data_IF_701242210757
#
_entry.id   IF_701242210757
#
_cell.length_a   1.000
_cell.length_b   1.000
_cell.length_c   1.000
_cell.angle_alpha   90.00
_cell.angle_beta   90.00
_cell.angle_gamma   90.00
#
_symmetry.space_group_name_H-M   'P 1'
#
loop_
_entity.id
_entity.type
_entity.pdbx_description
1 polymer ?
#
# COMPACT_ATOMS: atom_id res chain seq x y z
N UNK A 1 20.16 25.07 -13.00
CA UNK A 1 19.38 24.79 -11.72
C UNK A 1 19.15 23.70 -11.91
N UNK A 2 19.17 22.70 -10.65
CA UNK A 2 18.89 21.49 -10.59
C UNK A 2 17.57 21.37 -10.53
N UNK A 3 16.93 22.26 -9.86
CA UNK A 3 15.59 22.13 -9.87
C UNK A 3 14.91 23.90 -10.25
N UNK A 4 14.11 23.65 -11.63
CA UNK A 4 14.19 25.41 -12.38
C UNK A 4 13.03 25.38 -11.39
N UNK A 5 11.97 24.68 -11.62
CA UNK A 5 10.49 25.33 -10.98
C UNK A 5 10.30 25.02 -9.50
N UNK A 6 11.61 24.64 -8.89
CA UNK A 6 11.45 25.43 -7.20
C UNK A 6 11.22 26.29 -7.00
N UNK A 7 10.43 26.99 -5.92
CA UNK A 7 10.35 28.40 -5.58
C UNK A 7 11.89 28.79 -4.71
N UNK A 8 12.32 29.75 -4.89
CA UNK A 8 13.68 30.21 -4.70
C UNK A 8 13.46 31.12 -3.36
N UNK A 9 12.61 31.51 -2.98
CA UNK A 9 12.33 32.38 -2.03
C UNK A 9 11.92 31.48 -0.31
N UNK A 10 13.20 31.90 0.56
CA UNK A 10 13.55 31.62 1.41
C UNK A 10 14.46 29.90 1.62
N UNK A 11 14.98 29.39 0.44
CA UNK A 11 15.59 28.49 0.10
C UNK A 11 16.96 28.61 0.89
N UNK A 12 17.30 28.24 1.97
CA UNK A 12 18.77 28.02 2.51
C UNK A 12 19.57 27.22 1.52
N UNK A 13 19.16 25.83 0.87
CA UNK A 13 19.86 24.80 0.32
C UNK A 13 19.03 23.46 0.09
N UNK A 14 20.14 22.46 -0.44
CA UNK A 14 19.47 21.92 -0.31
C UNK A 14 20.33 20.14 -0.64
N UNK A 15 20.28 18.74 -0.75
CA UNK A 15 21.04 17.72 -0.55
C UNK A 15 20.71 16.92 -1.94
N UNK A 16 21.45 16.93 -2.21
CA UNK A 16 21.09 15.89 -3.91
C UNK A 16 21.83 14.61 -3.53
N UNK A 17 20.82 13.61 -3.51
CA UNK A 17 21.29 12.06 -3.33
C UNK A 17 20.92 11.58 -4.37
N UNK A 18 20.96 9.94 -4.87
CA UNK A 18 20.46 9.13 -5.77
C UNK A 18 19.63 8.25 -5.19
N UNK A 19 18.57 7.72 -5.72
CA UNK A 19 17.49 7.00 -5.36
C UNK A 19 16.88 6.09 -6.89
N UNK A 20 16.60 4.73 -5.98
CA UNK A 20 16.03 3.97 -7.22
C UNK A 20 14.51 4.51 -7.46
N UNK A 21 13.92 4.77 -9.05
CA UNK A 21 12.41 4.63 -9.38
C UNK A 21 12.19 3.23 -10.73
N UNK A 22 11.14 2.93 -10.30
CA UNK A 22 10.65 1.67 -11.18
C UNK A 22 8.92 1.82 -11.25
N UNK A 23 8.98 1.05 -12.09
CA UNK A 23 7.32 1.05 -12.99
C UNK A 23 6.50 -0.29 -11.93
N UNK A 24 5.95 0.22 -10.42
CA UNK A 24 5.50 -0.57 -9.97
C UNK A 24 4.62 -1.57 -9.89
N UNK A 25 3.57 -1.36 -11.58
CA UNK A 25 2.89 -2.46 -11.73
C UNK A 25 3.20 -3.10 -12.84
N UNK A 26 4.29 -2.52 -13.85
CA UNK A 26 5.59 -3.56 -14.32
C UNK A 26 6.43 -4.12 -13.27
N UNK A 27 6.88 -3.77 -12.42
CA UNK A 27 7.60 -4.57 -11.61
C UNK A 27 6.40 -6.06 -10.83
N UNK A 28 5.19 -5.88 -10.22
CA UNK A 28 4.43 -6.69 -9.93
C UNK A 28 4.13 -7.92 -10.97
N UNK A 29 4.06 -7.38 -12.57
CA UNK A 29 3.62 -8.26 -13.91
C UNK A 29 4.92 -9.07 -13.62
N UNK A 30 6.44 -8.64 -13.30
CA UNK A 30 7.64 -9.08 -14.08
C UNK A 30 7.45 -10.23 -12.67
N UNK A 31 7.33 -10.01 -11.63
CA UNK A 31 7.68 -10.88 -10.62
C UNK A 31 6.65 -11.95 -10.80
N UNK A 32 5.08 -12.27 -11.11
CA UNK A 32 4.28 -12.85 -11.42
C UNK A 32 4.96 -13.70 -12.60
N UNK A 33 5.11 -13.03 -13.51
CA UNK A 33 5.90 -14.09 -14.36
C UNK A 33 6.84 -14.86 -13.96
N UNK A 34 7.89 -14.21 -13.54
CA UNK A 34 8.93 -15.35 -12.75
C UNK A 34 8.01 -16.29 -11.91
N UNK A 35 7.56 -15.82 -10.87
CA UNK A 35 6.75 -17.10 -10.44
C UNK A 35 6.32 -17.83 -10.95
N UNK A 36 5.75 -17.78 -12.35
CA UNK A 36 4.91 -18.68 -13.22
C UNK A 36 6.19 -19.50 -13.83
N UNK A 37 7.10 -18.86 -14.43
CA UNK A 37 8.42 -20.11 -14.64
C UNK A 37 8.88 -20.43 -13.87
N UNK A 38 8.87 -20.15 -12.55
CA UNK A 38 9.43 -21.04 -11.54
C UNK A 38 8.29 -22.23 -11.14
N UNK A 39 7.34 -22.60 -11.74
CA UNK A 39 6.54 -23.72 -12.18
C UNK A 39 5.22 -22.69 -10.71
N UNK A 40 4.97 -21.90 -10.22
CA UNK A 40 4.11 -21.60 -9.64
C UNK A 40 2.66 -21.22 -10.25
N UNK A 41 1.68 -21.84 -10.12
CA UNK A 41 0.21 -21.32 -10.59
C UNK A 41 -0.56 -20.10 -10.17
N UNK A 42 0.11 -19.14 -10.91
CA UNK A 42 -1.22 -17.99 -10.73
C UNK A 42 -2.63 -17.31 -11.29
N UNK A 43 -3.43 -17.22 -10.47
CA UNK A 43 -5.09 -17.43 -10.18
C UNK A 43 -5.51 -16.24 -10.43
N UNK A 44 -6.10 -15.60 -10.72
CA UNK A 44 -6.93 -13.95 -10.78
C UNK A 44 -8.59 -14.62 -10.93
N UNK A 45 -9.09 -13.47 -10.21
CA UNK A 45 -10.73 -14.12 -10.24
C UNK A 45 -11.05 -15.47 -9.35
N UNK A 46 -10.15 -15.75 -8.35
CA UNK A 46 -10.56 -16.76 -7.51
C UNK A 46 -10.44 -15.78 -6.07
N UNK A 47 -11.29 -16.13 -5.55
CA UNK A 47 -11.26 -15.35 -3.86
C UNK A 47 -11.51 -16.48 -3.09
N UNK A 48 -10.45 -16.30 -2.35
CA UNK A 48 -10.60 -17.55 -1.07
C UNK A 48 -12.05 -17.12 0.27
N UNK A 49 -12.59 -17.97 0.27
CA UNK A 49 -13.69 -17.83 0.99
C UNK A 49 -13.75 -17.99 2.83
N UNK A 50 -13.17 -19.65 2.76
CA UNK A 50 -12.84 -20.03 4.00
C UNK A 50 -11.60 -20.70 3.92
N UNK A 51 -11.38 -20.91 5.25
CA UNK A 51 -10.08 -22.01 5.49
C UNK A 51 -10.48 -23.25 5.67
N UNK A 52 -10.10 -24.31 5.43
CA UNK A 52 -10.44 -25.86 5.71
C UNK A 52 -9.50 -26.29 6.30
N UNK A 53 -9.98 -27.35 7.52
CA UNK A 53 -8.66 -27.84 8.52
C UNK A 53 -9.33 -29.59 8.85
N UNK A 54 -8.17 -29.87 9.01
CA UNK A 54 -8.28 -31.40 9.57
C UNK A 54 -7.15 -30.95 10.90
N UNK A 55 -7.76 -31.85 11.64
CA UNK A 55 -7.24 -31.98 12.92
C UNK A 55 -6.60 -30.72 13.79
N UNK A 56 -7.32 -29.45 13.67
CA UNK A 56 -7.21 -27.95 14.11
C UNK A 56 -6.48 -27.78 13.15
N UNK A 57 -5.66 -28.13 12.16
CA UNK A 57 -4.49 -27.34 11.29
C UNK A 57 -5.39 -27.21 10.05
N UNK A 58 -4.79 -26.29 9.01
CA UNK A 58 -5.49 -25.60 7.98
C UNK A 58 -5.25 -27.07 7.02
N UNK A 59 -5.26 -27.13 6.13
CA UNK A 59 -5.48 -28.36 5.04
C UNK A 59 -5.91 -27.63 3.48
N UNK A 60 -6.23 -26.57 3.92
CA UNK A 60 -6.75 -25.99 2.49
C UNK A 60 -7.07 -24.22 2.35
N UNK A 61 -7.70 -24.33 1.43
CA UNK A 61 -9.02 -22.93 1.35
C UNK A 61 -10.43 -23.37 0.59
N UNK A 62 -11.65 -22.92 0.58
CA UNK A 62 -12.75 -22.74 -0.18
C UNK A 62 -12.58 -21.49 -0.91
N UNK A 63 -12.74 -22.16 -2.08
CA UNK A 63 -12.37 -21.02 -3.16
C UNK A 63 -14.01 -20.64 -4.15
N UNK A 64 -13.73 -19.39 -4.79
CA UNK A 64 -15.08 -19.05 -5.91
C UNK A 64 -14.39 -18.42 -6.99
N UNK A 65 -14.41 -19.14 -7.64
CA UNK A 65 -14.69 -18.07 -9.39
C UNK A 65 -15.39 -17.19 -9.37
N UNK A 66 -15.41 -15.83 -9.28
CA UNK A 66 -15.92 -14.62 -9.08
C UNK A 66 -16.13 -14.55 -10.61
N UNK A 67 -16.06 -14.99 -11.25
CA UNK A 67 -16.92 -14.91 -12.81
C UNK A 67 -17.72 -15.77 -13.37
N UNK A 68 -17.52 -16.55 -12.37
CA UNK A 68 -18.88 -18.03 -12.91
C UNK A 68 -19.42 -18.12 -11.31
N UNK A 69 -19.08 -17.47 -10.28
CA UNK A 69 -19.74 -18.31 -9.07
C UNK A 69 -19.04 -19.61 -8.68
N UNK A 70 -18.47 -20.11 -9.40
CA UNK A 70 -18.16 -22.29 -8.79
C UNK A 70 -17.34 -21.64 -7.71
N UNK A 71 -17.47 -22.53 -7.04
CA UNK A 71 -17.24 -22.87 -5.73
C UNK A 71 -16.16 -24.26 -5.76
N UNK A 72 -15.11 -24.12 -5.38
CA UNK A 72 -13.71 -25.73 -5.20
C UNK A 72 -13.29 -25.11 -4.28
N UNK A 73 -12.50 -26.49 -3.68
CA UNK A 73 -11.48 -26.38 -2.78
C UNK A 73 -10.29 -27.19 -3.09
N UNK A 74 -9.14 -25.94 -2.94
CA UNK A 74 -8.12 -26.19 -2.72
C UNK A 74 -7.14 -26.63 -1.49
N UNK A 75 -6.38 -27.79 -1.60
CA UNK A 75 -6.01 -28.77 -0.53
C UNK A 75 -4.10 -28.63 -0.95
N UNK A 76 -3.99 -27.71 0.28
CA UNK A 76 -2.31 -27.66 0.49
C UNK A 76 -1.77 -27.98 1.93
N UNK A 77 -0.57 -27.95 2.02
CA UNK A 77 -0.09 -28.36 3.50
C UNK A 77 0.52 -27.22 3.88
N UNK A 78 0.12 -25.61 3.59
CA UNK A 78 0.48 -24.34 4.19
C UNK A 78 -0.61 -23.45 3.12
N UNK A 79 -0.97 -22.64 3.77
CA UNK A 79 -1.83 -21.46 3.75
C UNK A 79 -1.05 -20.03 3.84
N UNK A 80 -0.28 -19.22 3.01
CA UNK A 80 0.35 -17.91 3.17
C UNK A 80 -0.92 -16.83 2.96
N UNK A 81 -1.19 -16.29 4.05
CA UNK A 81 -2.30 -15.17 4.05
C UNK A 81 -1.09 -13.79 3.47
N UNK A 82 -0.87 -13.57 2.44
CA UNK A 82 -0.50 -11.86 1.86
C UNK A 82 -1.37 -11.02 1.24
N UNK A 83 -2.81 -10.94 2.00
CA UNK A 83 -3.93 -10.13 1.46
C UNK A 83 -3.80 -8.62 1.48
N UNK A 84 -2.56 -8.35 1.93
CA UNK A 84 -2.51 -6.78 2.16
C UNK A 84 -3.53 -6.17 3.02
N UNK A 85 -4.11 -5.26 2.84
CA UNK A 85 -5.17 -5.00 3.61
C UNK A 85 -6.28 -5.68 4.53
N UNK A 86 -6.44 -6.68 3.58
CA UNK A 86 -8.00 -7.25 3.92
C UNK A 86 -6.66 -9.02 4.69
N UNK A 87 -5.58 -8.99 5.60
CA UNK A 87 -5.08 -9.74 6.29
C UNK A 87 -5.99 -10.30 7.42
N UNK A 88 -6.51 -9.01 8.38
CA UNK A 88 -7.11 -9.43 8.96
C UNK A 88 -8.76 -10.53 8.84
N UNK A 89 -8.87 -9.99 8.05
CA UNK A 89 -10.15 -10.80 7.73
C UNK A 89 -10.23 -12.13 7.67
N UNK A 90 -9.12 -12.67 7.06
CA UNK A 90 -8.85 -14.28 6.70
C UNK A 90 -8.34 -14.75 8.34
N UNK A 91 -7.66 -13.89 9.11
CA UNK A 91 -6.92 -14.13 10.40
C UNK A 91 -8.07 -14.20 11.30
N UNK A 92 -9.67 -13.19 11.19
CA UNK A 92 -10.29 -12.99 11.86
C UNK A 92 -11.16 -14.43 11.81
N UNK A 93 -11.20 -15.02 10.69
CA UNK A 93 -12.10 -16.34 10.21
C UNK A 93 -11.46 -17.71 10.63
N UNK A 94 -10.02 -17.35 10.69
CA UNK A 94 -9.06 -18.71 11.27
C UNK A 94 -9.44 -18.58 12.74
N UNK A 95 -9.47 -17.43 13.48
CA UNK A 95 -9.46 -17.17 14.92
C UNK A 95 -11.03 -17.74 15.74
N UNK A 96 -12.27 -17.24 14.89
CA UNK A 96 -13.81 -17.90 15.04
C UNK A 96 -13.77 -19.23 15.16
N UNK A 97 -13.01 -19.88 13.85
CA UNK A 97 -12.88 -21.88 13.66
C UNK A 97 -12.54 -22.30 14.64
N UNK A 98 -11.90 -21.50 15.58
CA UNK A 98 -10.93 -22.02 16.62
C UNK A 98 -11.57 -21.85 18.08
N UNK A 99 -11.86 -20.37 18.45
CA UNK A 99 -13.04 -19.74 19.51
C UNK A 99 -13.84 -20.73 20.04
N UNK A 100 -14.56 -21.70 18.83
CA UNK A 100 -15.40 -22.87 19.51
C UNK A 100 -14.48 -23.78 20.34
N UNK A 101 -13.20 -23.85 20.41
CA UNK A 101 -11.99 -24.46 21.07
C UNK A 101 -11.56 -23.95 22.45
N UNK A 102 -12.10 -22.69 22.74
CA UNK A 102 -11.67 -22.00 23.73
C UNK A 102 -10.66 -20.61 23.27
N UNK A 103 -10.50 -20.41 22.04
CA UNK A 103 -9.68 -19.48 21.82
C UNK A 103 -10.46 -18.20 22.26
N UNK A 104 -8.97 -16.85 22.00
CA UNK A 104 -9.31 -15.71 22.04
C UNK A 104 -9.54 -14.81 20.93
N UNK A 105 -10.28 -13.85 21.01
CA UNK A 105 -10.38 -13.31 19.41
C UNK A 105 -9.31 -12.56 19.49
N UNK A 106 -9.09 -12.65 18.01
CA UNK A 106 -7.55 -11.93 17.32
C UNK A 106 -7.73 -10.66 17.72
N UNK A 107 -6.35 -9.67 17.64
CA UNK A 107 -6.84 -8.15 17.97
C UNK A 107 -5.79 -8.04 16.06
N UNK A 108 -6.67 -6.35 15.67
CA UNK A 108 -6.54 -6.69 14.21
C UNK A 108 -5.20 -6.00 13.99
N UNK A 109 -4.49 -6.43 13.36
CA UNK A 109 -2.33 -6.11 12.95
C UNK A 109 -2.15 -5.09 12.23
N UNK A 110 -3.48 -4.67 11.11
CA UNK A 110 -3.25 -3.33 10.38
C UNK A 110 -4.37 -2.39 10.33
N UNK A 111 -3.45 -1.32 10.19
CA UNK A 111 -3.86 0.25 10.42
C UNK A 111 -4.62 0.28 9.14
N UNK A 112 -5.14 0.71 8.30
CA UNK A 112 -5.22 1.04 6.53
C UNK A 112 -4.89 2.35 6.47
N UNK A 113 -3.66 2.97 5.71
CA UNK A 113 -4.01 4.10 5.57
C UNK A 113 -3.87 4.54 3.77
N UNK A 114 -4.81 5.77 3.75
CA UNK A 114 -4.89 5.79 2.23
C UNK A 114 -3.91 6.99 1.97
N UNK A 115 -3.36 6.66 0.41
CA UNK A 115 -2.31 7.72 -0.13
C UNK A 115 -2.99 7.72 -1.40
N UNK A 116 -2.79 9.20 -1.71
CA UNK A 116 -3.60 10.04 -2.69
C UNK A 116 -2.20 10.51 -3.54
N UNK A 117 -1.88 10.36 -4.97
CA UNK A 117 -0.97 11.02 -6.01
C UNK A 117 -2.07 11.70 -6.74
N UNK A 118 -1.30 12.69 -7.06
CA UNK A 118 -1.98 13.46 -8.52
C UNK A 118 -0.88 13.92 -9.20
N UNK A 119 -1.14 13.93 -10.75
CA UNK A 119 -0.30 13.64 -12.21
C UNK A 119 -0.85 15.12 -12.65
N UNK A 120 0.37 16.08 -12.70
CA UNK A 120 0.37 17.53 -13.49
C UNK A 120 1.11 17.40 -14.61
N UNK A 121 1.45 18.10 -15.08
CA UNK A 121 2.60 18.63 -16.48
C UNK A 121 3.60 18.62 -15.70
N UNK A 122 4.96 17.98 -16.48
CA UNK A 122 6.22 18.18 -15.97
C UNK A 122 6.43 19.82 -15.58
N UNK A 123 6.05 20.65 -16.68
CA UNK A 123 6.75 22.08 -16.43
C UNK A 123 6.54 22.88 -15.15
N UNK A 124 5.97 22.29 -14.08
CA UNK A 124 5.52 22.72 -12.78
C UNK A 124 7.10 22.52 -12.26
N UNK A 125 7.66 21.94 -12.04
CA UNK A 125 8.86 21.47 -11.79
C UNK A 125 10.13 21.83 -12.86
N UNK A 126 9.80 21.22 -14.04
CA UNK A 126 11.32 21.39 -14.56
C UNK A 126 11.88 20.52 -14.60
N UNK A 127 13.16 19.78 -15.62
CA UNK A 127 14.03 19.48 -15.53
C UNK A 127 14.07 17.96 -15.25
N UNK A 128 14.90 17.21 -14.57
CA UNK A 128 14.74 15.38 -15.15
C UNK A 128 14.64 14.76 -13.20
N UNK A 129 15.33 15.79 -11.97
CA UNK A 129 15.62 15.72 -10.50
C UNK A 129 14.14 15.85 -10.26
N UNK A 130 13.75 14.87 -9.08
CA UNK A 130 12.93 14.85 -8.12
C UNK A 130 12.96 15.59 -7.12
N UNK A 131 12.09 16.51 -6.41
CA UNK A 131 11.81 17.52 -5.33
C UNK A 131 11.44 16.68 -3.91
N UNK A 132 12.19 16.26 -2.88
CA UNK A 132 11.17 15.52 -1.95
C UNK A 132 11.53 17.00 -0.93
N UNK A 133 10.02 16.85 -0.43
CA UNK A 133 10.41 17.90 0.87
C UNK A 133 10.05 17.28 2.07
N UNK A 134 11.04 17.42 3.23
CA UNK A 134 11.17 16.21 4.22
C UNK A 134 9.98 16.40 5.55
N UNK A 135 9.01 17.67 5.26
CA UNK A 135 8.46 18.07 6.09
C UNK A 135 7.56 19.35 5.71
N UNK A 136 6.23 18.73 5.67
CA UNK A 136 4.76 19.38 5.13
C UNK A 136 4.75 20.04 6.45
N UNK A 137 3.31 20.92 6.11
CA UNK A 137 2.58 21.54 7.34
C UNK A 137 2.55 20.94 8.54
N UNK A 138 1.78 19.64 8.39
CA UNK A 138 1.28 18.54 8.97
C UNK A 138 2.28 17.07 9.27
N UNK A 139 3.56 17.79 8.83
CA UNK A 139 4.66 16.99 9.23
C UNK A 139 5.22 15.82 8.70
N UNK A 140 4.12 15.44 6.83
CA UNK A 140 4.34 14.34 6.35
C UNK A 140 5.51 14.93 5.29
N UNK A 141 6.04 13.73 4.40
CA UNK A 141 6.90 14.43 3.63
C UNK A 141 6.02 14.37 1.99
N UNK A 142 6.52 15.19 1.42
CA UNK A 142 5.96 15.46 -0.41
C UNK A 142 7.13 15.38 -1.21
N UNK A 143 6.51 14.42 -2.08
CA UNK A 143 7.08 14.23 -3.44
C UNK A 143 6.90 15.11 -4.75
N UNK A 144 7.82 15.39 -5.50
CA UNK A 144 7.46 15.72 -6.87
C UNK A 144 8.46 15.27 -7.70
N UNK A 145 7.95 14.43 -8.32
CA UNK A 145 8.11 13.51 -8.94
C UNK A 145 8.41 13.20 -10.64
N UNK A 146 9.26 13.61 -11.88
CA UNK A 146 8.84 13.20 -12.79
C UNK A 146 8.63 12.01 -13.66
N UNK A 147 8.14 11.99 -13.88
CA UNK A 147 7.53 10.17 -14.49
C UNK A 147 6.90 10.68 -15.66
N UNK A 148 7.19 9.66 -16.80
CA UNK A 148 6.81 9.50 -17.83
C UNK A 148 6.45 11.05 -18.66
N UNK A 149 7.44 11.46 -18.95
CA UNK A 149 6.52 12.68 -19.34
C UNK A 149 6.04 14.05 -18.23
N UNK A 150 5.34 13.74 -17.16
CA UNK A 150 4.38 14.20 -16.35
C UNK A 150 5.39 14.48 -14.87
N UNK A 151 4.98 14.84 -13.88
CA UNK A 151 5.03 15.48 -12.93
C UNK A 151 4.41 14.55 -11.48
N UNK A 152 4.37 13.91 -10.34
CA UNK A 152 4.27 13.47 -9.66
C UNK A 152 4.08 13.73 -8.52
N UNK A 153 3.01 14.14 -8.38
CA UNK A 153 2.98 15.29 -6.32
C UNK A 153 2.28 13.69 -5.31
N UNK A 154 2.84 13.84 -4.50
CA UNK A 154 2.34 13.29 -3.35
C UNK A 154 3.08 12.92 -2.53
N UNK A 155 2.13 12.55 -1.14
CA UNK A 155 1.40 11.64 -0.91
C UNK A 155 0.81 12.57 0.37
N UNK A 156 -0.74 11.55 0.76
CA UNK A 156 -1.30 12.09 1.46
C UNK A 156 -0.90 11.00 2.57
N UNK A 157 -1.89 10.83 4.29
CA UNK A 157 -1.33 9.50 4.52
C UNK A 157 -2.98 9.88 5.62
N UNK A 158 -3.92 9.08 5.51
CA UNK A 158 -5.56 9.31 5.72
C UNK A 158 -5.89 8.04 6.40
N UNK A 159 -6.17 8.23 7.95
CA UNK A 159 -6.65 6.54 8.41
C UNK A 159 -7.90 5.95 7.59
N UNK A 160 -7.73 4.77 7.43
CA UNK A 160 -9.28 4.53 6.63
C UNK A 160 -9.80 3.41 8.08
N UNK A 161 -11.13 3.40 8.35
CA UNK A 161 -11.68 2.52 8.97
C UNK A 161 -12.33 1.18 7.95
N UNK A 162 -12.58 1.68 6.93
CA UNK A 162 -12.98 1.10 6.09
C UNK A 162 -11.80 0.56 4.83
N UNK A 163 -12.03 -0.86 4.06
CA UNK A 163 -11.22 -1.26 3.40
C UNK A 163 -12.01 -1.53 1.75
N UNK A 164 -11.57 -0.99 1.09
CA UNK A 164 -12.68 -1.11 -0.33
C UNK A 164 -10.90 -1.46 -1.31
N UNK A 165 -11.52 -2.72 -2.20
CA UNK A 165 -11.23 -2.84 -3.29
C UNK A 165 -10.23 -1.21 -4.62
N UNK A 166 -11.39 -0.70 -4.49
CA UNK A 166 -10.93 0.62 -5.30
C UNK A 166 -11.41 1.94 -4.44
N UNK A 167 -10.63 2.55 -3.65
CA UNK A 167 -10.49 3.74 -2.57
C UNK A 167 -10.25 4.49 -3.56
N UNK A 168 -11.84 5.57 -3.32
CA UNK A 168 -11.90 7.01 -4.45
C UNK A 168 -10.96 8.02 -3.03
N UNK A 169 -10.18 8.78 -4.00
CA UNK A 169 -9.78 10.37 -3.59
C UNK A 169 -10.48 11.47 -3.01
N UNK A 170 -10.31 11.74 -1.70
CA UNK A 170 -10.98 12.61 -0.70
C UNK A 170 -11.07 14.04 -1.23
N UNK A 171 -11.74 15.06 -1.35
CA UNK A 171 -11.54 16.46 -1.86
C UNK A 171 -10.52 16.98 -1.19
N UNK A 172 -10.19 16.60 0.36
CA UNK A 172 -9.27 16.91 0.87
C UNK A 172 -7.94 16.81 1.08
N UNK A 173 -8.10 15.75 0.84
CA UNK A 173 -6.85 14.97 0.54
C UNK A 173 -5.84 15.73 -1.26
N UNK A 174 -6.38 16.08 -2.24
CA UNK A 174 -6.32 16.40 -3.37
C UNK A 174 -5.88 17.78 -3.00
N UNK A 175 -6.69 18.96 -1.98
CA UNK A 175 -6.75 20.45 -1.80
C UNK A 175 -5.40 20.70 -1.20
N UNK A 176 -5.06 19.50 -0.07
CA UNK A 176 -3.58 19.48 0.65
C UNK A 176 -2.50 19.27 -0.33
N UNK A 177 -2.47 18.03 -1.08
CA UNK A 177 -1.33 18.34 -1.93
C UNK A 177 -1.04 19.50 -2.97
N UNK A 178 -1.94 20.25 -3.62
CA UNK A 178 -1.77 21.60 -4.00
C UNK A 178 -1.86 22.54 -3.01
N UNK A 179 -2.26 22.55 -2.19
CA UNK A 179 -1.68 23.57 -1.25
C UNK A 179 -0.55 23.52 -0.71
N UNK A 180 0.44 22.35 -0.78
CA UNK A 180 1.48 21.86 0.00
C UNK A 180 2.13 22.05 -1.16
N UNK A 181 2.31 21.62 -2.36
CA UNK A 181 2.65 21.87 -3.82
C UNK A 181 3.00 23.17 -3.80
N UNK A 182 2.30 24.15 -3.71
CA UNK A 182 1.95 25.76 -3.90
C UNK A 182 3.28 26.53 -3.34
N UNK A 183 3.34 26.10 -2.13
CA UNK A 183 4.90 26.49 -1.09
C UNK A 183 6.10 25.83 -1.68
N UNK A 184 5.97 25.43 -2.16
CA UNK A 184 7.60 25.18 -2.76
C UNK A 184 7.82 25.11 -4.70
N UNK A 185 6.53 24.81 -5.24
CA UNK A 185 6.88 25.48 -6.72
C UNK A 185 6.58 26.79 -6.86
N UNK A 186 7.47 27.18 -8.18
CA UNK A 186 7.22 28.56 -8.16
C UNK A 186 5.87 28.78 -9.05
N UNK A 187 5.34 27.54 -9.42
CA UNK A 187 4.01 27.81 -10.12
C UNK A 187 3.50 27.35 -9.26
N UNK A 188 2.57 27.14 -8.89
CA UNK A 188 1.35 26.45 -8.52
C UNK A 188 0.73 25.89 -9.19
N UNK A 189 0.21 24.50 -9.21
CA UNK A 189 -1.04 24.00 -9.65
C UNK A 189 -2.15 24.11 -9.21
N UNK A 190 -3.27 24.07 -10.32
CA UNK A 190 -4.27 24.51 -9.86
C UNK A 190 -5.18 22.81 -10.09
N UNK A 191 -6.02 22.85 -8.97
CA UNK A 191 -6.78 21.48 -9.64
C UNK A 191 -7.72 21.25 -11.20
N UNK A 192 -7.63 22.37 -11.93
CA UNK A 192 -7.71 22.31 -13.48
C UNK A 192 -6.06 21.64 -14.48
N UNK A 193 -5.33 21.93 -13.61
CA UNK A 193 -3.77 21.55 -14.12
C UNK A 193 -3.89 19.44 -13.85
N UNK A 194 -4.40 19.46 -12.87
CA UNK A 194 -4.55 17.67 -12.49
C UNK A 194 -4.89 16.85 -13.74
N UNK A 195 -3.92 16.03 -14.27
CA UNK A 195 -4.01 14.87 -15.57
C UNK A 195 -5.05 13.81 -15.16
N UNK A 196 -4.86 13.58 -13.71
CA UNK A 196 -4.70 11.71 -13.39
C UNK A 196 -4.76 11.94 -11.54
N UNK A 197 -5.48 11.02 -11.11
CA UNK A 197 -5.49 11.44 -9.70
C UNK A 197 -5.70 9.45 -9.54
N UNK A 198 -4.55 9.31 -8.39
CA UNK A 198 -4.67 7.54 -8.13
C UNK A 198 -4.38 7.39 -6.23
N UNK A 199 -5.15 6.60 -6.25
CA UNK A 199 -5.34 6.32 -4.42
C UNK A 199 -5.06 4.81 -4.27
N UNK A 200 -4.39 3.93 -2.90
CA UNK A 200 -4.20 3.17 -2.74
C UNK A 200 -4.14 3.12 -1.03
N UNK A 201 -4.32 1.84 -0.50
CA UNK A 201 -4.46 1.44 0.94
C UNK A 201 -2.84 0.90 1.23
N UNK A 202 -2.40 1.35 2.18
CA UNK A 202 -1.21 1.05 2.82
C UNK A 202 -1.53 -0.05 4.10
N UNK A 203 -1.24 -1.26 3.95
CA UNK A 203 -1.13 -2.05 5.23
C UNK A 203 -0.12 -1.78 6.05
N UNK A 204 -0.35 -0.54 6.86
CA UNK A 204 0.53 -0.41 7.99
C UNK A 204 0.26 -1.01 9.44
N UNK A 205 1.33 -1.79 10.14
CA UNK A 205 1.37 -2.59 11.40
C UNK A 205 1.21 -1.87 12.40
N UNK A 206 0.40 -2.44 12.86
CA UNK A 206 0.36 -1.83 14.41
C UNK A 206 1.00 -2.10 15.20
N UNK A 207 1.69 -1.61 16.50
CA UNK A 207 2.54 -2.27 17.22
C UNK A 207 1.54 -3.14 18.26
N UNK A 208 2.16 -4.74 18.80
CA UNK A 208 1.27 -4.96 19.78
C UNK A 208 0.43 -4.49 20.97
N UNK A 209 0.89 -3.04 21.11
CA UNK A 209 1.00 -2.81 22.45
C UNK A 209 -0.43 -1.42 22.60
N UNK A 210 -0.43 -0.59 20.97
CA UNK A 210 -0.96 0.39 20.78
C UNK A 210 -2.35 0.15 19.87
N UNK A 211 -3.48 0.48 21.07
CA UNK A 211 -4.38 0.32 20.24
C UNK A 211 -5.32 2.29 19.70
N UNK A 212 -3.84 3.01 19.25
CA UNK A 212 -4.15 4.52 18.89
C UNK A 212 -4.79 4.44 17.35
N UNK A 213 -5.05 5.37 16.44
CA UNK A 213 -5.07 5.67 15.17
C UNK A 213 -4.46 6.25 14.83
N UNK A 214 -3.03 6.41 14.87
CA UNK A 214 -1.65 7.33 14.68
C UNK A 214 -0.91 6.43 13.50
N UNK A 215 -1.46 7.20 12.06
CA UNK A 215 -0.56 5.91 11.21
C UNK A 215 0.69 6.52 10.82
N UNK A 216 1.03 7.54 10.94
CA UNK A 216 2.11 8.51 11.20
C UNK A 216 3.45 7.99 11.56
N UNK A 217 3.15 7.50 12.64
CA UNK A 217 4.48 6.39 13.53
C UNK A 217 5.09 4.98 13.15
N UNK A 218 3.60 4.34 12.66
CA UNK A 218 3.33 2.63 12.50
C UNK A 218 5.01 2.35 11.49
N UNK A 219 5.31 0.95 11.68
CA UNK A 219 6.20 0.72 11.11
C UNK A 219 6.14 0.28 9.58
N UNK A 220 7.03 0.42 8.78
CA UNK A 220 7.10 -0.03 7.99
C UNK A 220 7.44 -1.42 7.44
N UNK A 221 7.84 -2.17 8.68
CA UNK A 221 8.94 -3.31 8.16
C UNK A 221 7.87 -4.15 7.72
N UNK A 222 8.17 -5.06 7.41
CA UNK A 222 7.71 -6.43 7.08
C UNK A 222 7.01 -7.71 8.36
N UNK A 223 5.68 -8.21 8.04
CA UNK A 223 5.76 -8.97 9.99
C UNK A 223 5.24 -10.15 9.18
N UNK A 224 5.76 -11.30 9.62
CA UNK A 224 5.75 -12.65 9.69
C UNK A 224 4.79 -13.25 10.94
N UNK A 225 3.43 -13.58 10.75
CA UNK A 225 2.76 -14.55 11.96
C UNK A 225 2.40 -15.50 11.72
N UNK A 226 2.62 -16.78 12.63
CA UNK A 226 2.40 -17.83 12.03
C UNK A 226 0.98 -18.03 13.49
N UNK A 227 -0.25 -18.74 12.99
CA UNK A 227 -1.14 -18.44 13.55
C UNK A 227 -1.11 -20.04 14.50
N UNK A 228 -2.18 -20.39 15.43
CA UNK A 228 -1.95 -21.96 15.76
C UNK A 228 -2.86 -22.66 14.86
N UNK A 229 -3.83 -22.35 14.54
CA UNK A 229 -3.55 -23.52 13.01
C UNK A 229 -2.50 -23.70 12.14
N UNK A 230 -1.59 -23.03 12.11
CA UNK A 230 -0.67 -22.86 11.27
C UNK A 230 -1.11 -22.16 9.91
N UNK A 231 -1.87 -21.06 9.95
CA UNK A 231 -1.88 -19.47 9.17
C UNK A 231 -0.83 -18.88 9.04
N UNK A 232 -0.28 -18.99 8.04
CA UNK A 232 1.49 -17.92 8.15
C UNK A 232 0.45 -16.26 7.59
N UNK A 233 0.81 -15.52 8.20
CA UNK A 233 0.61 -14.41 7.80
C UNK A 233 1.83 -13.92 7.42
N UNK A 234 1.72 -12.98 6.09
CA UNK A 234 3.00 -11.91 5.40
C UNK A 234 2.09 -10.46 5.69
N UNK A 235 2.02 -9.60 6.07
CA UNK A 235 2.11 -8.18 6.08
C UNK A 235 2.92 -6.98 6.34
N UNK A 236 2.94 -5.72 5.61
CA UNK A 236 3.49 -4.82 6.26
C UNK A 236 4.85 -4.61 4.93
N UNK A 237 5.77 -4.18 5.41
CA UNK A 237 6.86 -3.77 4.37
C UNK A 237 6.96 -2.72 3.34
N UNK A 238 7.84 -2.78 2.54
CA UNK A 238 7.84 -2.14 1.02
C UNK A 238 8.01 -2.84 0.04
N UNK A 239 7.26 -2.04 -1.26
CA UNK A 239 8.00 -2.57 -2.68
C UNK A 239 9.01 -2.75 -2.76
N UNK A 240 10.42 -2.01 -2.63
CA UNK A 240 11.80 -2.09 -2.70
C UNK A 240 12.68 -3.07 -2.09
N UNK A 241 12.06 -3.36 -0.77
CA UNK A 241 12.41 -4.56 -0.19
C UNK A 241 12.17 -6.20 -0.03
N UNK A 242 11.16 -6.44 -0.94
CA UNK A 242 10.52 -7.63 -1.63
C UNK A 242 11.44 -9.24 -1.58
N UNK A 243 12.94 -8.59 -1.20
CA UNK A 243 13.37 -9.74 -1.17
C UNK A 243 14.19 -9.87 -0.27
N UNK A 244 13.88 -9.04 0.97
CA UNK A 244 14.54 -9.38 2.08
C UNK A 244 14.51 -9.95 2.93
#
# INVERSE_FOLDING_TARGET
RSLPGAQPQGLKGGVKYWDGQFNDARLALALARTAATKGALLVNYCSAKSLTYQEGQISGLQCEDTLSGAQFTIRSRCVVNAAGVWVDELREKDSAAHQAAGGQAIRPMVAPSQGVHIVVDREFLGGDNALMVPKTADGRVLFAVPWLGKLVLGTTDTPRGDVVREPKPMAHEVDFILSESARYLSRAPQRSDVKSIWVGLRPLVKPPEEDGQVTKSLSREHTVLIGRSGLVTVTGGKWTTYRA
#
